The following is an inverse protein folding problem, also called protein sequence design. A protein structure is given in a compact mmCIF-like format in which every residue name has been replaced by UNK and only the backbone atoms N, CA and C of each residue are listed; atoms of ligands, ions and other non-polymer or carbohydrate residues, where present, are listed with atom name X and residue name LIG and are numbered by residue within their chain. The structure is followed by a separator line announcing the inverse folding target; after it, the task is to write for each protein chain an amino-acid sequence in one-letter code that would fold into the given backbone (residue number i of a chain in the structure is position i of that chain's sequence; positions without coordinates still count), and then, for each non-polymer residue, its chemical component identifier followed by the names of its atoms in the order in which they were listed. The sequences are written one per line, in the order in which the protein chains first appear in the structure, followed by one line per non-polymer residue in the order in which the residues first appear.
data_IF_286949055063
#
_entry.id   IF_286949055063
#
_cell.length_a   1.000
_cell.length_b   1.000
_cell.length_c   1.000
_cell.angle_alpha   90.00
_cell.angle_beta   90.00
_cell.angle_gamma   90.00
#
_symmetry.space_group_name_H-M   'P 1'
#
loop_
_entity.id
_entity.type
_entity.pdbx_description
1 polymer ?
#
# COMPACT_ATOMS: atom_id res chain seq x y z
N UNK A 1 -14.22 -8.57 -1.74
CA UNK A 1 -13.75 -8.97 -2.66
C UNK A 1 -12.89 -7.96 -3.65
N UNK A 2 -13.59 -6.82 -3.90
CA UNK A 2 -13.09 -5.96 -4.24
C UNK A 2 -11.76 -5.21 -3.97
N UNK A 3 -11.77 -5.48 -2.83
CA UNK A 3 -10.30 -4.57 -1.59
C UNK A 3 -9.49 -5.88 -1.88
N UNK A 4 -8.98 -7.12 -1.94
CA UNK A 4 -8.08 -7.86 -2.55
C UNK A 4 -7.32 -7.97 -4.24
N UNK A 5 -8.74 -7.75 -4.66
CA UNK A 5 -8.48 -7.68 -6.23
C UNK A 5 -8.00 -6.23 -6.32
N UNK A 6 -8.25 -5.16 -5.80
CA UNK A 6 -7.32 -4.20 -5.76
C UNK A 6 -5.82 -3.99 -5.33
N UNK A 7 -5.60 -4.84 -4.11
CA UNK A 7 -4.71 -5.03 -3.67
C UNK A 7 -3.78 -5.94 -4.49
N UNK A 8 -4.30 -6.62 -5.16
CA UNK A 8 -3.52 -7.87 -6.41
C UNK A 8 -3.06 -6.93 -7.57
N UNK A 9 -4.16 -5.73 -8.05
CA UNK A 9 -3.83 -5.21 -9.10
C UNK A 9 -2.60 -4.06 -8.70
N UNK A 10 -2.92 -3.94 -7.60
CA UNK A 10 -1.76 -2.69 -7.35
C UNK A 10 -0.37 -2.81 -7.33
N UNK A 11 -0.52 -4.46 -6.51
CA UNK A 11 1.13 -5.37 -6.24
C UNK A 11 1.34 -5.59 -8.09
N UNK A 12 0.55 -5.55 -9.03
CA UNK A 12 0.82 -5.92 -10.29
C UNK A 12 1.51 -5.07 -11.17
N UNK A 13 0.77 -3.48 -10.92
CA UNK A 13 0.99 -2.37 -11.23
C UNK A 13 2.35 -1.89 -10.61
N UNK A 14 2.82 -2.10 -9.85
CA UNK A 14 4.34 -1.66 -9.09
C UNK A 14 5.25 -2.56 -9.89
N UNK A 15 4.97 -3.85 -9.56
CA UNK A 15 6.20 -4.62 -10.53
C UNK A 15 6.11 -4.39 -11.95
N UNK A 16 5.25 -4.26 -12.32
CA UNK A 16 5.06 -3.88 -13.76
C UNK A 16 5.95 -2.63 -14.53
N UNK A 17 5.44 -1.70 -13.45
CA UNK A 17 6.45 -0.21 -13.69
C UNK A 17 7.82 -0.43 -13.42
N UNK A 18 8.02 -0.97 -12.50
CA UNK A 18 9.36 -1.06 -11.79
C UNK A 18 10.50 -2.29 -13.36
N UNK A 19 9.39 -2.60 -14.11
CA UNK A 19 10.21 -3.41 -15.38
C UNK A 19 10.80 -2.13 -16.01
N UNK A 20 9.40 -1.53 -16.75
CA UNK A 20 9.73 -1.13 -17.78
C UNK A 20 9.91 0.72 -17.68
N UNK A 21 10.24 1.56 -15.98
CA UNK A 21 10.40 2.66 -15.90
C UNK A 21 11.62 2.42 -15.19
N UNK A 22 12.81 3.46 -15.55
CA UNK A 22 14.07 3.71 -15.23
C UNK A 22 13.83 4.29 -13.97
N UNK A 23 13.01 5.50 -13.99
CA UNK A 23 12.75 7.01 -13.31
C UNK A 23 12.25 6.05 -12.26
N UNK A 24 11.17 4.67 -11.90
CA UNK A 24 10.29 4.43 -11.16
C UNK A 24 11.48 3.48 -10.38
N UNK A 25 12.73 2.59 -10.84
CA UNK A 25 13.32 2.23 -10.07
C UNK A 25 14.35 2.90 -9.56
N UNK A 26 14.59 4.01 -10.17
CA UNK A 26 15.65 4.83 -9.07
C UNK A 26 14.96 5.33 -7.71
N UNK A 27 13.35 5.72 -7.84
CA UNK A 27 12.64 5.81 -6.58
C UNK A 27 12.72 4.60 -5.75
N UNK A 28 12.83 3.77 -6.49
CA UNK A 28 12.26 2.25 -5.28
C UNK A 28 13.36 1.62 -4.96
N UNK A 29 14.91 2.64 -5.54
CA UNK A 29 16.18 2.10 -4.95
C UNK A 29 16.57 3.16 -3.42
N UNK A 30 16.14 4.53 -3.69
CA UNK A 30 15.88 5.33 -2.48
C UNK A 30 15.43 4.79 -1.17
N UNK A 31 14.37 3.86 -1.16
CA UNK A 31 14.23 3.41 0.50
C UNK A 31 13.59 2.04 0.06
N UNK A 32 13.99 1.03 1.49
CA UNK A 32 14.08 -0.26 1.36
C UNK A 32 13.04 -0.47 2.79
N UNK A 33 11.99 -0.85 2.41
CA UNK A 33 10.65 -1.24 3.52
C UNK A 33 9.78 -2.15 3.37
N UNK A 34 9.20 -2.52 4.55
CA UNK A 34 7.89 -3.64 4.00
C UNK A 34 7.04 -2.49 4.57
N UNK A 35 5.83 -3.06 3.92
CA UNK A 35 4.33 -2.33 3.89
C UNK A 35 2.86 -3.20 3.77
N UNK A 36 2.41 -3.63 5.44
CA UNK A 36 1.08 -4.09 4.82
C UNK A 36 0.06 -3.60 4.73
N UNK A 37 -0.75 -3.88 4.01
CA UNK A 37 -2.09 -2.90 3.45
C UNK A 37 -3.13 -4.34 4.20
N UNK A 38 -4.03 -3.90 5.05
CA UNK A 38 -4.89 -5.00 5.58
C UNK A 38 -6.19 -4.19 6.40
N UNK A 39 -7.46 -4.92 6.59
CA UNK A 39 -8.39 -4.77 7.37
C UNK A 39 -8.00 -4.73 8.73
N UNK A 40 -9.03 -4.16 9.57
CA UNK A 40 -8.86 -3.85 11.27
C UNK A 40 -8.94 -5.48 11.49
N UNK A 41 -9.99 -6.34 11.40
CA UNK A 41 -9.80 -8.00 11.60
C UNK A 41 -8.62 -8.99 11.48
N UNK A 42 -7.65 -7.93 10.29
CA UNK A 42 -6.92 -8.94 9.55
C UNK A 42 -7.28 -10.19 8.63
N UNK A 43 -8.35 -10.04 8.26
CA UNK A 43 -9.10 -11.28 7.29
C UNK A 43 -8.65 -11.13 5.80
N UNK A 44 -8.33 -9.75 5.81
CA UNK A 44 -7.55 -9.56 4.21
C UNK A 44 -6.29 -8.91 4.41
N UNK A 45 -5.07 -9.27 3.68
CA UNK A 45 -3.99 -8.34 4.44
C UNK A 45 -3.13 -8.60 2.71
N UNK A 46 -2.08 -7.61 2.49
CA UNK A 46 -0.96 -7.98 1.40
C UNK A 46 0.17 -7.50 1.76
N UNK A 47 1.58 -7.84 1.81
CA UNK A 47 2.62 -7.28 2.14
C UNK A 47 2.99 -7.22 1.12
N UNK A 48 3.81 -5.18 0.75
CA UNK A 48 4.17 -5.02 -0.14
C UNK A 48 6.02 -4.87 0.12
N UNK A 49 6.83 -5.54 -0.59
CA UNK A 49 8.24 -5.56 -0.30
C UNK A 49 9.28 -4.42 -1.00
N UNK A 50 9.55 -3.79 -0.41
CA UNK A 50 9.97 -2.85 -1.39
C UNK A 50 11.40 -2.75 -1.34
N UNK A 51 12.05 -3.09 -2.18
CA UNK A 51 13.89 -3.70 -2.40
C UNK A 51 14.93 -3.73 -3.30
N UNK A 52 15.97 -3.36 -3.32
CA UNK A 52 17.24 -3.29 -4.31
C UNK A 52 16.16 -2.90 -5.07
N UNK A 53 15.12 -2.41 -5.26
CA UNK A 53 15.25 -1.30 -6.59
C UNK A 53 13.82 -2.51 -7.49
N UNK A 54 13.47 -3.01 -6.39
CA UNK A 54 11.97 -3.90 -6.69
C UNK A 54 10.90 -4.24 -5.85
N UNK A 55 9.78 -4.07 -6.81
CA UNK A 55 8.27 -4.32 -5.78
C UNK A 55 8.15 -5.65 -5.61
N UNK A 56 7.68 -6.06 -4.89
CA UNK A 56 7.17 -7.78 -5.01
C UNK A 56 5.57 -7.96 -3.83
N UNK A 57 5.11 -8.00 -4.22
CA UNK A 57 3.61 -8.42 -2.89
C UNK A 57 3.58 -9.85 -2.89
N UNK A 58 2.60 -10.21 -1.57
CA UNK A 58 2.94 -11.34 -1.18
C UNK A 58 1.36 -11.46 -0.44
N UNK A 59 0.33 -11.98 -0.47
CA UNK A 59 -0.66 -12.22 0.30
C UNK A 59 -0.13 -12.76 2.06
N UNK A 60 -0.96 -12.00 2.40
CA UNK A 60 -0.66 -12.40 3.86
C UNK A 60 -0.31 -10.87 4.84
N UNK A 61 -0.26 -11.27 6.06
CA UNK A 61 0.80 -10.35 6.85
C UNK A 61 2.15 -10.60 7.53
N UNK A 62 3.03 -9.63 7.25
CA UNK A 62 4.30 -10.19 7.94
C UNK A 62 4.06 -9.47 9.52
N UNK A 63 5.04 -9.97 9.78
CA UNK A 63 5.08 -9.52 11.24
C UNK A 63 6.07 -8.13 11.59
N UNK A 64 7.09 -8.50 10.78
CA UNK A 64 7.85 -7.62 10.49
C UNK A 64 8.21 -6.33 9.83
N UNK A 65 6.75 -5.81 9.13
CA UNK A 65 6.55 -4.64 8.49
C UNK A 65 6.68 -3.39 9.07
N UNK A 66 7.51 -2.62 8.49
CA UNK A 66 7.87 -1.21 8.77
C UNK A 66 6.51 -0.44 9.20
N UNK A 67 5.59 -0.83 8.01
CA UNK A 67 4.36 -0.02 8.30
C UNK A 67 3.29 -1.14 7.89
N UNK A 68 1.92 -0.54 8.45
CA UNK A 68 0.85 -0.89 8.50
C UNK A 68 -0.29 0.35 8.06
N UNK A 69 -1.39 -0.06 6.77
CA UNK A 69 -2.41 0.64 6.76
C UNK A 69 -3.47 -0.14 6.69
N UNK A 70 -4.17 0.33 8.14
CA UNK A 70 -5.15 -0.67 8.29
C UNK A 70 -6.86 0.23 7.81
N UNK A 71 -7.09 -0.45 6.69
CA UNK A 71 -8.39 0.11 6.90
C UNK A 71 -9.69 -0.81 7.50
N UNK A 72 -10.45 0.55 8.31
CA UNK A 72 -11.57 0.01 9.06
C UNK A 72 -12.25 -1.21 8.65
N UNK A 73 -12.25 -1.34 7.30
CA UNK A 73 -13.16 -2.34 6.53
C UNK A 73 -12.94 -2.20 4.82
N UNK A 74 -13.08 -3.17 3.94
CA UNK A 74 -12.99 -3.55 3.07
C UNK A 74 -13.57 -2.95 1.41
N UNK A 75 -15.02 -2.30 2.36
CA UNK A 75 -15.50 -1.69 1.25
C UNK A 75 -15.45 -0.08 1.25
N UNK A 76 -15.35 0.24 2.38
CA UNK A 76 -14.42 1.87 2.48
C UNK A 76 -12.91 1.76 1.91
N UNK A 77 -12.34 0.89 1.94
CA UNK A 77 -11.30 1.18 1.25
C UNK A 77 -11.11 0.64 -0.04
N UNK A 78 -12.07 0.05 -0.89
CA UNK A 78 -11.83 0.16 -1.95
C UNK A 78 -12.33 0.99 -2.53
N UNK A 79 -13.65 1.90 -1.70
CA UNK A 79 -14.18 3.02 -2.84
C UNK A 79 -13.38 4.14 -2.21
N UNK A 80 -12.40 4.62 -1.37
CA UNK A 80 -11.42 5.22 -1.45
C UNK A 80 -10.31 5.50 -2.51
N UNK A 81 -9.98 4.07 -2.55
CA UNK A 81 -8.65 3.56 -3.27
C UNK A 81 -9.08 3.74 -4.51
N UNK A 82 -10.46 3.61 -5.18
CA UNK A 82 -10.65 4.01 -6.71
C UNK A 82 -10.96 4.97 -7.14
N UNK A 83 -11.64 6.45 -5.42
CA UNK A 83 -11.72 7.07 -5.97
C UNK A 83 -9.96 8.44 -6.46
N UNK A 84 -9.52 7.60 -6.57
CA UNK A 84 -8.00 8.97 -6.62
C UNK A 84 -7.74 9.91 -6.51
N UNK A 85 -8.47 10.32 -5.47
CA UNK A 85 -8.59 11.97 -4.62
C UNK A 85 -7.76 11.25 -3.45
N UNK A 86 -6.76 12.26 -3.32
CA UNK A 86 -5.69 12.56 -2.29
C UNK A 86 -6.86 12.87 -0.92
N UNK A 87 -7.16 13.85 -1.27
CA UNK A 87 -8.58 14.59 0.25
C UNK A 87 -9.15 13.27 0.73
N UNK A 88 -9.72 12.21 -0.25
CA UNK A 88 -10.77 11.08 0.14
C UNK A 88 -9.00 10.49 1.21
N UNK A 89 -8.57 10.03 1.06
CA UNK A 89 -7.46 9.68 1.35
C UNK A 89 -7.18 10.02 3.12
N UNK A 90 -6.66 11.95 2.58
CA UNK A 90 -6.57 12.46 4.16
C UNK A 90 -7.89 12.44 4.86
N UNK A 91 -9.54 12.62 4.46
CA UNK A 91 -9.72 12.57 5.34
C UNK A 91 -10.59 11.18 6.09
N UNK A 92 -9.88 10.33 5.27
CA UNK A 92 -10.30 8.85 5.76
C UNK A 92 -9.45 9.07 6.89
N UNK A 93 -7.98 8.91 6.71
CA UNK A 93 -6.70 9.51 7.68
C UNK A 93 -7.74 9.98 8.97
N UNK A 94 -8.20 11.26 8.75
CA UNK A 94 -8.88 12.42 10.02
C UNK A 94 -9.99 11.58 10.57
N UNK A 95 -10.83 10.91 9.67
CA UNK A 95 -11.57 9.97 10.74
C UNK A 95 -11.59 8.84 11.07
N UNK A 96 -10.35 8.31 11.03
CA UNK A 96 -10.41 6.41 11.15
C UNK A 96 -10.64 5.72 10.99
N UNK A 97 -10.60 5.93 9.33
CA UNK A 97 -11.68 4.78 9.06
C UNK A 97 -9.93 4.43 8.31
N UNK A 98 -9.20 4.99 7.84
CA UNK A 98 -7.39 4.21 7.84
C UNK A 98 -6.87 4.54 8.44
N UNK A 99 -5.66 3.93 9.33
CA UNK A 99 -5.37 4.28 10.35
C UNK A 99 -3.47 3.60 9.84
N UNK A 100 -2.72 4.52 10.35
CA UNK A 100 -1.40 4.35 9.70
C UNK A 100 -0.50 3.99 11.32
N UNK A 101 -0.16 2.27 11.03
CA UNK A 101 0.72 1.89 11.92
C UNK A 101 2.11 1.94 11.43
N UNK A 102 3.28 2.39 12.84
CA UNK A 102 4.75 2.19 12.26
C UNK A 102 5.39 3.51 11.58
N UNK A 103 6.37 3.77 10.77
CA UNK A 103 6.64 4.49 10.28
C UNK A 103 5.46 5.16 9.46
N UNK A 104 5.41 6.34 9.57
CA UNK A 104 4.68 7.55 8.33
C UNK A 104 5.19 7.68 7.39
N UNK A 105 6.93 7.87 7.16
CA UNK A 105 6.85 8.36 6.28
C UNK A 105 7.03 7.17 4.94
N UNK A 106 7.51 5.88 5.50
CA UNK A 106 7.35 4.70 4.23
C UNK A 106 5.38 4.83 4.15
N UNK A 107 4.70 5.19 4.52
CA UNK A 107 3.41 5.10 4.37
C UNK A 107 2.85 6.21 2.95
N UNK A 108 3.79 7.45 3.52
CA UNK A 108 3.44 8.67 2.21
C UNK A 108 4.17 8.35 0.98
N UNK A 109 5.65 7.72 1.52
CA UNK A 109 6.61 7.33 0.22
C UNK A 109 5.51 5.63 -0.49
N UNK A 110 4.75 4.89 -0.11
CA UNK A 110 4.27 4.05 -0.76
C UNK A 110 3.18 4.80 -1.70
N UNK A 111 2.27 5.42 -0.60
CA UNK A 111 1.26 6.24 -1.56
C UNK A 111 1.61 6.99 -2.77
N UNK A 112 2.69 7.76 -2.67
CA UNK A 112 3.35 8.62 -3.94
C UNK A 112 3.51 7.29 -4.80
N UNK A 113 4.26 6.36 -4.73
CA UNK A 113 4.82 5.28 -6.07
C UNK A 113 3.22 4.66 -6.04
N UNK A 114 2.54 4.67 -5.73
CA UNK A 114 0.87 4.11 -5.89
C UNK A 114 0.12 4.85 -6.61
N UNK A 115 0.37 6.44 -6.48
CA UNK A 115 -0.88 7.21 -7.52
C UNK A 115 -0.05 7.17 -8.95
#
# INVERSE_FOLDING_TARGET
MKFSLLLFVLGAKLRLTGLVSKEFRKLLRREQFILVIRTADGARARTFFIRNGRARARRGLEPRADTELVWCDPETAARIMLSKNELDVYSAIGSSKLRILGNFKYALWFMTLAG
#
